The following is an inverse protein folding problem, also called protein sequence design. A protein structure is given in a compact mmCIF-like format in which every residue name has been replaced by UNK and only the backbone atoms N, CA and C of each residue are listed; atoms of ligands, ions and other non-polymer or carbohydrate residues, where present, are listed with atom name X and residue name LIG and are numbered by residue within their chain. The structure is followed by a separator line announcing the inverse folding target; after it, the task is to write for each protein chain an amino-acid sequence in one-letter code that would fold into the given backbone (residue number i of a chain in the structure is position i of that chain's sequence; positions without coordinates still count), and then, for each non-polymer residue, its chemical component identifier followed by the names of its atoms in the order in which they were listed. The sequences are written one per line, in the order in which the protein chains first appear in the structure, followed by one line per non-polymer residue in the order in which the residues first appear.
data_IF_869552741888
#
_entry.id   IF_869552741888
#
_cell.length_a   1.000
_cell.length_b   1.000
_cell.length_c   1.000
_cell.angle_alpha   90.00
_cell.angle_beta   90.00
_cell.angle_gamma   90.00
#
_symmetry.space_group_name_H-M   'P 1'
#
loop_
_entity.id
_entity.type
_entity.pdbx_description
1 polymer ?
#
# COMPACT_ATOMS: atom_id res chain seq x y z
N UNK A 1 1.23 17.77 17.40
CA UNK A 1 0.47 17.94 16.44
C UNK A 1 -1.12 17.48 16.49
N UNK A 2 -2.16 18.24 16.17
CA UNK A 2 -3.27 18.05 16.44
C UNK A 2 -3.61 16.94 15.30
N UNK A 3 -5.28 15.96 15.91
CA UNK A 3 -5.18 14.45 15.63
C UNK A 3 -5.44 14.86 13.36
N UNK A 4 -5.92 15.60 13.12
CA UNK A 4 -5.75 15.78 12.03
C UNK A 4 -4.21 15.66 11.23
N UNK A 5 -3.12 16.38 11.38
CA UNK A 5 -1.89 16.24 11.18
C UNK A 5 -1.69 14.95 11.64
N UNK A 6 -1.96 13.90 12.66
CA UNK A 6 -1.38 12.89 13.12
C UNK A 6 -2.00 11.76 11.94
N UNK A 7 -3.37 11.77 11.61
CA UNK A 7 -4.01 10.78 10.92
C UNK A 7 -3.80 11.19 9.44
N UNK A 8 -3.64 12.14 8.71
CA UNK A 8 -3.01 12.58 7.76
C UNK A 8 -1.42 11.78 7.33
N UNK A 9 -0.71 12.08 8.14
CA UNK A 9 1.03 11.54 8.66
C UNK A 9 0.63 10.06 8.06
N UNK A 10 -0.20 9.29 9.16
CA UNK A 10 -0.31 7.75 8.85
C UNK A 10 -0.68 7.30 7.56
N UNK A 11 -1.84 7.96 7.28
CA UNK A 11 -2.54 7.96 5.88
C UNK A 11 -1.13 7.48 5.08
N UNK A 12 -0.42 8.66 5.13
CA UNK A 12 0.64 9.37 4.23
C UNK A 12 1.67 7.94 3.70
N UNK A 13 1.96 7.60 5.49
CA UNK A 13 3.59 7.09 5.72
C UNK A 13 2.91 5.34 5.08
N UNK A 14 1.44 4.93 5.29
CA UNK A 14 1.03 3.72 4.40
C UNK A 14 1.14 3.74 3.52
N UNK A 15 0.59 4.67 2.22
CA UNK A 15 0.79 4.94 1.18
C UNK A 15 1.98 4.97 0.43
N UNK A 16 3.14 5.27 1.48
CA UNK A 16 4.47 5.46 0.62
C UNK A 16 5.09 3.83 0.89
N UNK A 17 4.69 2.91 2.10
CA UNK A 17 5.15 1.44 2.37
C UNK A 17 4.33 0.89 0.72
N UNK A 18 3.34 1.22 0.85
CA UNK A 18 2.39 0.34 -0.31
C UNK A 18 3.20 0.73 -2.00
N UNK A 19 3.91 2.41 -2.09
CA UNK A 19 4.49 2.49 -3.15
C UNK A 19 5.72 1.55 -3.42
N UNK A 20 6.49 1.85 -2.07
CA UNK A 20 7.94 0.81 -2.34
C UNK A 20 7.69 -0.49 -2.26
N UNK A 21 7.06 -1.16 -1.78
CA UNK A 21 6.74 -2.48 -2.27
C UNK A 21 6.33 -2.68 -4.29
N UNK A 22 5.46 -1.93 -4.22
CA UNK A 22 4.98 -2.04 -5.98
C UNK A 22 6.38 -1.71 -6.43
N UNK A 23 7.37 -0.69 -6.67
CA UNK A 23 8.38 0.04 -6.96
C UNK A 23 9.60 -1.16 -6.68
N UNK A 24 9.79 -2.20 -5.88
CA UNK A 24 10.67 -3.52 -5.51
C UNK A 24 10.00 -4.44 -6.50
N UNK A 25 8.32 -4.42 -6.15
CA UNK A 25 7.85 -5.73 -7.15
C UNK A 25 7.83 -5.03 -8.55
N UNK A 26 7.97 -4.09 -9.29
CA UNK A 26 8.36 -3.73 -10.79
C UNK A 26 9.49 -3.76 -11.39
N UNK A 27 10.47 -3.16 -10.20
CA UNK A 27 11.90 -3.48 -10.14
C UNK A 27 12.25 -4.82 -10.70
N UNK A 28 12.00 -6.13 -9.56
CA UNK A 28 12.11 -7.19 -9.59
C UNK A 28 11.94 -7.47 -10.86
N UNK A 29 10.95 -7.47 -11.48
CA UNK A 29 10.45 -8.11 -12.93
C UNK A 29 11.27 -7.00 -14.21
N UNK A 30 11.64 -6.22 -13.76
CA UNK A 30 12.57 -5.61 -14.56
C UNK A 30 14.01 -6.14 -15.10
N UNK A 31 13.94 -6.46 -13.58
CA UNK A 31 15.83 -7.23 -13.92
C UNK A 31 15.67 -8.56 -13.94
N UNK A 32 14.45 -9.43 -14.46
CA UNK A 32 14.46 -10.69 -14.70
C UNK A 32 14.36 -10.26 -15.92
N UNK A 33 13.16 -9.99 -16.59
CA UNK A 33 13.28 -9.20 -17.78
C UNK A 33 14.46 -9.02 -18.71
N UNK A 34 14.80 -8.29 -18.40
CA UNK A 34 16.85 -7.92 -18.37
C UNK A 34 17.83 -9.19 -18.11
N UNK A 35 17.69 -10.25 -17.42
CA UNK A 35 18.10 -11.23 -17.63
C UNK A 35 19.61 -10.83 -16.16
N UNK A 36 19.09 -9.66 -15.28
CA UNK A 36 20.17 -9.20 -14.96
C UNK A 36 20.07 -9.73 -13.33
N UNK A 37 18.54 -10.54 -13.23
CA UNK A 37 18.85 -11.37 -11.81
C UNK A 37 18.12 -12.70 -12.06
N UNK A 38 18.27 -13.35 -10.93
CA UNK A 38 17.58 -14.55 -11.11
C UNK A 38 15.89 -14.40 -10.58
N UNK A 39 15.09 -15.19 -11.10
CA UNK A 39 13.86 -15.87 -9.96
C UNK A 39 13.39 -15.68 -8.66
N UNK A 40 13.79 -14.80 -7.80
CA UNK A 40 13.28 -15.08 -6.31
C UNK A 40 11.44 -15.20 -6.02
N UNK A 41 11.40 -16.33 -6.34
CA UNK A 41 9.82 -16.43 -5.68
C UNK A 41 9.48 -16.34 -4.90
N UNK A 42 10.48 -16.56 -3.24
CA UNK A 42 9.87 -16.51 -2.25
C UNK A 42 9.62 -15.19 -1.93
N UNK A 43 10.78 -13.86 -2.73
CA UNK A 43 10.88 -12.08 -2.55
C UNK A 43 9.24 -12.00 -3.50
N UNK A 44 9.04 -12.32 -4.64
CA UNK A 44 7.50 -12.23 -5.53
C UNK A 44 6.77 -12.57 -4.36
N UNK A 45 6.45 -13.83 -3.67
CA UNK A 45 5.43 -13.98 -2.96
C UNK A 45 5.06 -12.98 -2.08
N UNK A 46 6.30 -12.91 -0.98
CA UNK A 46 6.16 -11.83 0.32
C UNK A 46 5.46 -10.24 -0.71
N UNK A 47 6.10 -9.94 -1.49
CA UNK A 47 5.67 -8.79 -1.98
C UNK A 47 3.92 -8.76 -2.25
N UNK A 48 3.59 -9.69 -3.45
CA UNK A 48 2.46 -10.24 -3.08
C UNK A 48 1.42 -10.33 -2.34
N UNK A 49 2.07 -11.34 -1.56
CA UNK A 49 0.94 -11.61 0.26
C UNK A 49 1.21 -9.61 0.48
N UNK A 50 1.96 -9.19 0.81
CA UNK A 50 1.85 -7.95 1.43
C UNK A 50 0.67 -6.96 0.51
N UNK A 51 0.88 -6.79 -0.75
CA UNK A 51 -0.09 -6.36 -0.94
C UNK A 51 -1.46 -6.20 -1.22
N UNK A 52 -1.43 -7.78 -1.27
CA UNK A 52 -2.75 -8.29 -0.82
C UNK A 52 -3.46 -7.76 0.33
N UNK A 53 -2.47 -8.70 1.89
CA UNK A 53 -3.25 -8.38 3.13
C UNK A 53 -2.95 -7.18 4.02
N UNK A 54 -2.49 -5.88 3.29
CA UNK A 54 -2.26 -4.78 3.93
C UNK A 54 -3.36 -4.01 3.39
N UNK A 55 -3.33 -3.57 2.28
CA UNK A 55 -4.83 -3.06 1.86
C UNK A 55 -5.84 -3.50 2.25
N UNK A 56 -5.97 -4.05 2.07
CA UNK A 56 -7.35 -5.50 2.19
C UNK A 56 -8.15 -5.54 3.88
N UNK A 57 -7.07 -5.75 4.43
CA UNK A 57 -7.47 -6.11 6.13
C UNK A 57 -7.16 -4.75 6.74
N UNK A 58 -6.27 -3.83 6.78
CA UNK A 58 -5.99 -2.88 7.28
C UNK A 58 -5.91 -1.11 6.87
N UNK A 59 -5.58 -1.15 5.59
CA UNK A 59 -5.76 0.26 5.49
C UNK A 59 -7.19 0.60 4.75
N UNK A 60 -7.37 -0.02 3.94
CA UNK A 60 -9.35 0.16 3.15
C UNK A 60 -10.42 0.31 4.03
N UNK A 61 -10.12 -0.38 5.41
CA UNK A 61 -10.90 -1.06 5.87
C UNK A 61 -11.36 0.50 6.77
N UNK A 62 -9.81 1.27 7.29
CA UNK A 62 -9.96 2.59 8.31
C UNK A 62 -10.69 3.16 7.57
N UNK A 63 -10.12 3.74 6.07
CA UNK A 63 -10.72 4.49 5.46
C UNK A 63 -11.95 4.79 5.57
N UNK A 64 -12.63 3.60 4.57
CA UNK A 64 -13.93 3.25 4.40
C UNK A 64 -14.86 3.42 5.94
N UNK A 65 -14.54 2.69 7.37
CA UNK A 65 -15.15 2.85 8.25
C UNK A 65 -15.04 4.03 9.31
N UNK A 66 -13.94 5.53 8.71
CA UNK A 66 -13.75 6.19 9.71
C UNK A 66 -13.82 7.50 8.59
N UNK A 67 -12.35 7.53 7.88
CA UNK A 67 -12.82 9.06 6.67
C UNK A 67 -13.68 9.00 6.23
N UNK A 68 -14.30 7.97 5.41
CA UNK A 68 -15.48 8.23 4.25
C UNK A 68 -16.54 8.27 5.13
N UNK A 69 -16.90 7.66 5.75
CA UNK A 69 -17.91 7.67 6.60
C UNK A 69 -18.24 9.33 7.89
N UNK A 70 -16.95 9.32 8.25
CA UNK A 70 -17.21 10.82 8.59
C UNK A 70 -17.24 11.99 8.21
N UNK A 71 -16.78 12.06 6.23
CA UNK A 71 -17.10 12.82 5.60
C UNK A 71 -18.36 12.98 5.03
N UNK A 72 -19.16 11.66 4.87
CA UNK A 72 -20.61 11.43 4.51
C UNK A 72 -21.33 12.25 5.48
N UNK A 73 -21.42 11.98 6.64
CA UNK A 73 -21.77 12.80 8.41
C UNK A 73 -21.83 14.61 7.85
N UNK A 74 -20.65 14.57 6.94
CA UNK A 74 -20.41 16.20 7.77
C UNK A 74 -21.15 17.18 5.86
N UNK A 75 -20.77 16.60 5.06
CA UNK A 75 -21.09 16.85 3.72
C UNK A 75 -21.31 16.11 2.00
N UNK A 76 -21.86 16.56 1.81
CA UNK A 76 -22.26 15.58 0.44
C UNK A 76 -21.32 15.82 -0.97
N UNK A 77 -20.35 16.90 -0.79
CA UNK A 77 -19.51 17.79 -2.01
C UNK A 77 -18.76 16.44 -2.18
N UNK A 78 -18.33 15.49 -1.24
CA UNK A 78 -17.49 14.04 -2.24
C UNK A 78 -18.04 12.73 -2.11
N UNK A 79 -19.37 12.76 -1.88
CA UNK A 79 -19.84 11.73 -1.78
C UNK A 79 -19.13 11.26 -3.36
N UNK A 80 -19.33 11.55 -4.51
CA UNK A 80 -19.35 11.06 -5.56
C UNK A 80 -17.59 9.76 -5.86
N UNK A 81 -16.95 11.29 -5.07
CA UNK A 81 -15.36 10.71 -5.11
C UNK A 81 -15.13 9.34 -4.20
N UNK A 82 -16.04 9.90 -3.37
CA UNK A 82 -15.94 8.35 -2.02
C UNK A 82 -16.78 7.34 -2.27
N UNK A 83 -17.67 7.59 -3.45
CA UNK A 83 -18.11 6.19 -4.27
C UNK A 83 -17.25 5.30 -5.16
N UNK A 84 -16.42 6.47 -6.16
CA UNK A 84 -15.43 5.97 -7.08
C UNK A 84 -14.27 5.08 -6.11
N UNK A 85 -14.33 5.91 -5.09
CA UNK A 85 -12.82 5.23 -3.96
C UNK A 85 -13.27 3.81 -3.88
N UNK A 86 -14.45 3.91 -3.20
CA UNK A 86 -14.86 2.57 -2.76
C UNK A 86 -15.38 1.82 -3.44
N UNK A 87 -15.87 1.50 -4.82
CA UNK A 87 -15.45 0.85 -5.91
C UNK A 87 -13.98 0.41 -6.53
N UNK A 88 -12.84 1.41 -6.03
CA UNK A 88 -11.87 0.95 -6.30
C UNK A 88 -10.94 0.05 -5.20
N UNK A 89 -11.60 0.20 -4.10
CA UNK A 89 -11.13 -1.19 -3.11
C UNK A 89 -11.72 -2.31 -3.11
N UNK A 90 -12.89 -2.33 -3.63
CA UNK A 90 -13.18 -3.68 -3.90
C UNK A 90 -12.30 -4.13 -5.52
N UNK A 91 -12.27 -3.37 -6.43
CA UNK A 91 -11.46 -3.96 -7.83
C UNK A 91 -10.66 -4.21 -7.02
N UNK A 92 -9.63 -3.07 -6.08
CA UNK A 92 -8.09 -3.80 -5.60
C UNK A 92 -8.13 -5.18 -5.33
N UNK A 93 -9.20 -5.67 -4.62
CA UNK A 93 -9.50 -7.39 -3.97
C UNK A 93 -9.05 -8.26 -5.17
N UNK A 94 -10.24 -7.79 -6.40
CA UNK A 94 -10.48 -8.68 -7.58
C UNK A 94 -9.06 -8.90 -8.33
N UNK A 95 -8.37 -7.16 -8.80
CA UNK A 95 -6.90 -7.57 -8.54
C UNK A 95 -5.43 -8.19 -7.99
N UNK A 96 -5.93 -8.23 -7.00
CA UNK A 96 -5.08 -9.02 -5.86
C UNK A 96 -4.90 -10.57 -6.04
N UNK A 97 -6.53 -10.92 -6.20
CA UNK A 97 -6.57 -12.14 -6.47
C UNK A 97 -6.71 -12.63 -7.60
N UNK A 98 -6.27 -11.55 -9.01
CA UNK A 98 -5.81 -12.49 -10.35
C UNK A 98 -4.13 -12.25 -10.44
N UNK A 99 -3.74 -11.27 -9.98
CA UNK A 99 -2.27 -11.26 -9.57
C UNK A 99 -1.32 -12.66 -9.11
N UNK A 100 -2.20 -13.51 -8.03
CA UNK A 100 -2.25 -14.38 -7.55
C UNK A 100 -1.89 -15.40 -8.64
N UNK A 101 -3.23 -15.77 -9.09
CA UNK A 101 -3.52 -16.25 -10.58
C UNK A 101 -2.67 -16.39 -11.44
N UNK A 102 -1.73 -15.26 -11.73
CA UNK A 102 -0.93 -14.81 -12.53
C UNK A 102 0.27 -15.36 -12.30
N UNK A 103 0.65 -15.18 -10.84
CA UNK A 103 1.96 -15.39 -10.48
C UNK A 103 2.06 -16.88 -10.16
N UNK A 104 0.96 -17.76 -9.81
CA UNK A 104 1.08 -19.14 -9.50
C UNK A 104 1.43 -19.84 -11.30
N UNK A 105 0.75 -19.46 -12.41
CA UNK A 105 1.01 -19.43 -13.72
C UNK A 105 2.41 -19.13 -14.12
N UNK A 106 3.12 -17.92 -13.70
CA UNK A 106 4.17 -17.98 -13.95
C UNK A 106 5.61 -19.18 -13.50
N UNK A 107 5.12 -19.38 -12.11
CA UNK A 107 5.83 -19.99 -11.00
C UNK A 107 5.08 -21.07 -11.60
N UNK A 108 4.49 -21.78 -12.45
CA UNK A 108 4.47 -23.08 -12.87
C UNK A 108 4.87 -23.35 -14.06
N UNK A 109 5.91 -22.24 -14.90
CA UNK A 109 6.71 -22.43 -15.89
C UNK A 109 6.14 -22.89 -17.48
N UNK A 110 4.55 -21.91 -17.42
CA UNK A 110 3.66 -21.37 -18.42
C UNK A 110 4.67 -20.55 -19.55
N UNK A 111 4.59 -20.51 -20.60
CA UNK A 111 5.08 -19.83 -22.00
C UNK A 111 4.95 -18.43 -21.76
N UNK A 112 3.79 -18.29 -21.63
CA UNK A 112 3.34 -16.59 -21.50
C UNK A 112 3.25 -16.25 -19.91
N UNK A 113 3.58 -17.13 -18.74
CA UNK A 113 3.71 -16.68 -17.67
C UNK A 113 4.20 -15.67 -16.97
N UNK A 114 5.31 -14.95 -17.65
CA UNK A 114 6.04 -14.01 -16.93
C UNK A 114 5.41 -12.89 -17.36
N UNK A 115 4.98 -12.64 -18.80
CA UNK A 115 4.21 -11.47 -19.23
C UNK A 115 3.02 -11.05 -18.80
N UNK A 116 1.86 -12.97 -18.31
CA UNK A 116 0.77 -12.25 -17.97
C UNK A 116 1.27 -11.51 -16.46
N UNK A 117 2.18 -12.06 -15.65
CA UNK A 117 2.31 -11.75 -14.25
C UNK A 117 2.60 -10.38 -14.42
N UNK A 118 3.93 -9.76 -15.21
CA UNK A 118 4.40 -8.89 -15.37
C UNK A 118 3.24 -7.18 -15.94
N UNK A 119 2.37 -8.01 -16.90
CA UNK A 119 1.26 -7.03 -17.01
C UNK A 119 -0.17 -6.85 -16.09
N UNK A 120 -0.06 -7.86 -15.38
CA UNK A 120 -1.16 -8.04 -13.96
C UNK A 120 -0.17 -6.82 -12.89
N UNK A 121 0.89 -7.01 -12.77
CA UNK A 121 1.55 -5.92 -11.89
C UNK A 121 1.32 -4.81 -12.14
N UNK A 122 1.93 -4.41 -13.24
CA UNK A 122 1.80 -3.14 -13.61
C UNK A 122 0.39 -2.33 -13.82
N UNK A 123 -0.38 -3.56 -14.30
CA UNK A 123 -2.07 -2.64 -13.81
C UNK A 123 -2.19 -2.53 -12.66
N UNK A 124 -2.12 -3.14 -11.48
CA UNK A 124 -2.20 -3.28 -10.16
C UNK A 124 -1.72 -2.17 -9.42
N UNK A 125 -0.19 -1.81 -10.09
CA UNK A 125 0.45 -0.82 -9.75
C UNK A 125 0.02 0.68 -10.06
N UNK A 126 -0.53 0.75 -11.77
CA UNK A 126 -0.89 1.90 -12.01
C UNK A 126 -2.65 2.28 -11.88
N UNK A 127 -3.23 1.58 -10.87
CA UNK A 127 -4.61 1.76 -10.20
C UNK A 127 -4.13 1.82 -9.01
N UNK A 128 -3.34 1.29 -8.21
CA UNK A 128 -3.23 1.52 -6.61
C UNK A 128 -2.54 3.07 -6.45
N UNK A 129 -1.62 3.45 -7.30
CA UNK A 129 -0.97 4.57 -7.24
C UNK A 129 -1.95 6.35 -7.89
N UNK A 130 -3.04 5.85 -8.73
CA UNK A 130 -3.91 6.66 -8.95
C UNK A 130 -4.80 6.87 -7.95
N UNK A 131 -5.21 5.53 -7.03
CA UNK A 131 -6.09 5.81 -6.02
C UNK A 131 -5.67 6.57 -4.64
N UNK A 132 -4.32 6.52 -4.29
CA UNK A 132 -3.91 6.61 -3.71
C UNK A 132 -3.91 8.42 -3.57
N UNK A 133 -3.68 8.44 -5.05
CA UNK A 133 -3.50 10.40 -5.54
C UNK A 133 -4.36 10.33 -5.29
N UNK A 134 -5.83 9.98 -5.51
CA UNK A 134 -7.08 10.72 -5.33
C UNK A 134 -7.69 11.06 -3.71
N UNK A 135 -6.66 10.25 -3.02
CA UNK A 135 -6.90 10.39 -1.55
C UNK A 135 -6.41 11.25 -1.05
N UNK A 136 -5.49 11.51 -1.19
CA UNK A 136 -4.37 12.30 -1.59
C UNK A 136 -4.84 13.55 -1.24
N UNK A 137 -5.77 14.14 -2.94
CA UNK A 137 -6.18 14.86 -3.03
C UNK A 137 -7.73 15.88 -1.76
N UNK A 138 -8.51 14.45 -1.83
CA UNK A 138 -9.83 14.12 -1.11
C UNK A 138 -9.24 14.62 0.39
N UNK A 139 -8.08 14.52 1.06
CA UNK A 139 -7.63 14.47 2.22
C UNK A 139 -7.47 16.54 2.24
N UNK A 140 -6.54 16.18 1.30
CA UNK A 140 -6.36 18.29 1.02
C UNK A 140 -7.46 18.86 0.86
N UNK A 141 -8.25 18.65 0.44
CA UNK A 141 -9.82 19.53 0.14
C UNK A 141 -10.45 19.10 1.30
N UNK A 142 -10.94 18.04 1.52
CA UNK A 142 -11.76 17.84 3.21
C UNK A 142 -11.57 18.53 4.49
N UNK A 143 -10.19 19.01 4.54
CA UNK A 143 -9.44 19.59 5.88
C UNK A 143 -10.21 20.60 6.63
N UNK A 144 -11.70 21.76 6.00
CA UNK A 144 -12.53 22.22 6.63
C UNK A 144 -13.71 21.05 6.81
N UNK A 145 -14.07 20.44 6.49
CA UNK A 145 -14.92 19.45 6.77
C UNK A 145 -15.40 18.67 7.95
N UNK A 146 -13.89 18.38 8.48
CA UNK A 146 -14.47 17.64 9.45
C UNK A 146 -14.25 18.41 10.81
N UNK A 147 -14.66 17.89 11.55
CA UNK A 147 -14.67 18.27 13.19
C UNK A 147 -13.23 18.06 13.77
N UNK A 148 -12.98 18.31 15.14
CA UNK A 148 -11.55 17.99 15.69
C UNK A 148 -11.95 16.70 16.11
N UNK A 149 -13.05 16.45 17.21
CA UNK A 149 -14.09 15.34 17.36
C UNK A 149 -13.75 13.90 16.27
N UNK A 150 -14.02 14.42 14.66
CA UNK A 150 -14.10 13.79 13.80
C UNK A 150 -12.63 13.42 13.60
N UNK A 151 -11.74 13.89 13.64
CA UNK A 151 -10.13 13.79 13.60
C UNK A 151 -9.68 13.08 14.78
N UNK A 152 -10.23 13.25 16.15
CA UNK A 152 -10.07 12.24 16.85
C UNK A 152 -10.22 10.70 16.53
N UNK A 153 -11.57 10.47 16.01
CA UNK A 153 -11.86 9.17 15.82
C UNK A 153 -11.35 8.85 14.82
N UNK A 154 -10.30 9.24 13.49
CA UNK A 154 -9.76 8.70 12.53
C UNK A 154 -8.70 8.74 12.88
N UNK A 155 -7.69 9.65 13.72
CA UNK A 155 -6.60 9.30 14.45
C UNK A 155 -6.60 7.90 14.91
N UNK A 156 -7.19 8.08 16.32
CA UNK A 156 -7.13 6.83 16.79
C UNK A 156 -7.58 5.03 16.28
N UNK A 157 -8.07 5.22 14.98
CA UNK A 157 -8.09 3.77 14.19
C UNK A 157 -6.90 3.89 13.28
N UNK A 158 -6.21 5.02 13.43
CA UNK A 158 -4.93 4.77 12.02
C UNK A 158 -3.72 4.60 12.86
N UNK A 159 -3.65 5.14 14.49
CA UNK A 159 -2.35 4.86 15.13
C UNK A 159 -1.90 3.51 15.56
N UNK A 160 -3.70 2.65 15.34
CA UNK A 160 -2.86 1.10 15.30
C UNK A 160 -2.00 0.52 14.34
N UNK A 161 -1.06 0.95 14.73
CA UNK A 161 0.53 0.26 13.49
C UNK A 161 -0.10 -0.78 13.34
N UNK A 162 -0.35 -1.48 12.19
CA UNK A 162 -0.40 -2.71 11.95
C UNK A 162 -0.27 -3.01 10.59
N UNK A 163 0.61 -2.36 10.13
CA UNK A 163 1.41 -3.00 8.92
C UNK A 163 2.77 -4.00 8.80
N UNK A 164 2.05 -4.95 8.38
CA UNK A 164 3.28 -6.03 8.65
C UNK A 164 4.46 -6.10 8.28
N UNK A 165 5.39 -4.96 7.37
CA UNK A 165 6.29 -4.39 7.28
C UNK A 165 7.26 -3.28 7.88
N UNK A 166 6.09 -2.49 7.95
CA UNK A 166 7.06 -1.29 8.56
C UNK A 166 6.61 -0.76 9.95
N UNK A 167 5.50 -1.42 10.48
CA UNK A 167 4.72 -1.13 11.59
C UNK A 167 5.06 -1.98 12.94
N UNK A 168 4.98 -1.64 14.19
CA UNK A 168 5.37 -1.93 15.32
C UNK A 168 5.52 -3.77 15.65
N UNK A 169 4.48 -4.09 15.34
CA UNK A 169 4.92 -5.85 15.07
C UNK A 169 4.57 -6.20 13.57
N UNK A 170 6.14 -6.23 13.31
CA UNK A 170 6.50 -6.75 11.74
C UNK A 170 6.69 -8.78 11.52
N UNK A 171 6.81 -8.79 11.09
CA UNK A 171 6.28 -9.86 10.42
C UNK A 171 7.54 -10.89 10.11
N UNK A 172 8.41 -11.79 10.43
CA UNK A 172 9.16 -12.50 9.46
C UNK A 172 9.18 -12.69 8.62
N UNK A 173 8.08 -13.49 7.57
CA UNK A 173 8.24 -13.76 6.70
C UNK A 173 8.44 -12.19 5.64
N UNK A 174 8.27 -11.39 6.01
CA UNK A 174 8.23 -9.96 5.31
C UNK A 174 9.92 -9.41 5.64
N UNK A 175 10.83 -10.34 6.58
CA UNK A 175 11.96 -9.62 6.71
C UNK A 175 13.61 -9.63 4.92
N UNK A 176 13.07 -10.45 4.42
CA UNK A 176 13.49 -10.97 3.13
C UNK A 176 13.54 -9.33 2.39
N UNK A 177 11.80 -9.33 2.09
CA UNK A 177 11.12 -8.12 1.43
C UNK A 177 11.89 -6.80 2.04
N UNK A 178 11.43 -6.28 2.99
CA UNK A 178 12.14 -4.97 4.12
C UNK A 178 13.55 -5.09 3.89
N UNK A 179 14.41 -5.90 4.01
CA UNK A 179 15.99 -5.78 3.52
C UNK A 179 16.09 -5.17 2.16
N UNK A 180 15.07 -6.12 0.83
CA UNK A 180 15.63 -5.13 -0.63
C UNK A 180 14.84 -4.08 -0.64
N UNK A 181 14.08 -3.74 0.15
CA UNK A 181 13.34 -2.01 0.25
C UNK A 181 14.71 -1.31 0.39
N UNK A 182 14.78 -1.55 2.10
CA UNK A 182 15.84 -0.90 2.81
C UNK A 182 16.90 -0.58 1.58
N UNK A 183 17.96 -1.81 1.34
CA UNK A 183 18.78 -1.55 -0.10
C UNK A 183 18.62 -0.78 -1.42
N UNK A 184 17.19 -0.33 -1.56
CA UNK A 184 16.81 0.30 -2.62
C UNK A 184 17.17 1.81 -2.79
N UNK A 185 16.87 1.79 -0.94
CA UNK A 185 17.15 3.30 -0.86
C UNK A 185 18.06 3.89 -0.89
N UNK A 186 17.89 5.62 -1.51
CA UNK A 186 19.17 6.92 -1.32
C UNK A 186 19.86 6.09 0.09
N UNK A 187 20.99 6.06 -0.18
CA UNK A 187 21.78 6.04 0.96
C UNK A 187 22.02 6.74 2.30
N UNK A 188 21.24 8.58 2.18
CA UNK A 188 20.75 9.35 3.44
C UNK A 188 19.57 8.62 4.07
N UNK A 189 18.42 7.95 3.15
CA UNK A 189 17.29 7.56 3.95
C UNK A 189 17.42 6.35 4.60
N UNK A 190 17.99 5.36 3.33
CA UNK A 190 18.74 4.14 4.42
C UNK A 190 19.37 4.49 6.04
N UNK A 191 20.32 5.17 5.81
CA UNK A 191 20.50 5.31 7.04
C UNK A 191 20.06 6.03 8.41
N UNK A 192 18.84 6.81 8.30
CA UNK A 192 17.75 6.82 8.72
C UNK A 192 16.67 5.55 9.23
N UNK A 193 15.94 5.39 8.42
CA UNK A 193 15.56 4.19 8.51
C UNK A 193 16.25 2.88 9.11
N UNK A 194 17.15 2.84 8.73
CA UNK A 194 18.29 1.72 9.90
C UNK A 194 18.36 2.25 11.19
N UNK A 195 18.70 3.36 11.86
CA UNK A 195 18.32 4.10 13.08
C UNK A 195 17.42 3.80 13.94
N UNK A 196 16.56 4.86 13.22
CA UNK A 196 14.65 4.09 13.79
C UNK A 196 15.04 2.68 14.54
N UNK A 197 15.60 1.69 13.34
CA UNK A 197 15.70 -0.18 13.87
C UNK A 197 16.49 -0.36 15.01
N UNK A 198 17.19 0.36 15.69
CA UNK A 198 18.48 0.39 16.68
C UNK A 198 18.18 0.92 18.01
N UNK A 199 17.28 1.43 17.68
CA UNK A 199 16.81 2.37 19.08
C UNK A 199 15.68 1.34 19.47
N UNK A 200 14.85 0.35 18.52
CA UNK A 200 13.97 -0.35 19.74
C UNK A 200 14.62 -1.64 20.02
#
# INVERSE_FOLDING_TARGET
MDARDVSVAIIKQEHRALEMVLEVLQRLLGDIAARRSERDFALLAAALYYIDDFPERFHHPKEDNHLFKALRRRTTQFDAVLDELQAEHIRSAQMTAYLQRAFVHYQGGAPDGFELFRGAVDAYAGMLLDHMRKEEELLAQSRECLTEEDWREIAAAFETNDDPLFGDNRREEFRKLYFRIVNMLPSKIRMQVQRLHHEQ
#
